data_IF_471681478711
#
_entry.id   IF_471681478711
#
_cell.length_a   1.000
_cell.length_b   1.000
_cell.length_c   1.000
_cell.angle_alpha   90.00
_cell.angle_beta   90.00
_cell.angle_gamma   90.00
#
_symmetry.space_group_name_H-M   'P 1'
#
loop_
_entity.id
_entity.type
_entity.pdbx_description
1 polymer ?
#
# COMPACT_ATOMS: atom_id res chain seq x y z
N UNK A 1 23.35 -39.34 -35.11
CA UNK A 1 23.50 -40.98 -35.04
C UNK A 1 21.50 -41.45 -35.65
N UNK A 2 21.66 -42.02 -36.85
CA UNK A 2 20.87 -42.41 -37.54
C UNK A 2 20.94 -43.95 -36.61
N UNK A 3 19.50 -44.35 -36.81
CA UNK A 3 18.97 -45.77 -37.18
C UNK A 3 17.46 -45.95 -37.15
N UNK A 4 17.18 -46.20 -38.68
CA UNK A 4 16.31 -46.73 -39.09
C UNK A 4 16.38 -48.06 -39.58
N UNK A 5 15.29 -48.66 -40.05
CA UNK A 5 14.85 -49.96 -40.34
C UNK A 5 13.92 -51.04 -39.69
N UNK A 6 12.99 -51.85 -40.05
CA UNK A 6 12.10 -51.87 -41.27
C UNK A 6 11.25 -52.73 -41.39
N UNK A 7 10.55 -52.75 -42.49
CA UNK A 7 9.44 -53.45 -42.64
C UNK A 7 9.51 -54.62 -42.89
N UNK A 8 8.78 -55.89 -42.55
CA UNK A 8 8.24 -57.04 -43.96
C UNK A 8 7.20 -57.60 -43.20
N UNK A 9 5.93 -57.60 -43.78
CA UNK A 9 5.25 -59.01 -45.02
C UNK A 9 5.40 -60.56 -44.26
N UNK A 10 3.94 -60.88 -44.30
CA UNK A 10 2.78 -61.02 -45.55
C UNK A 10 2.33 -62.57 -45.19
N UNK A 11 0.59 -62.45 -45.13
CA UNK A 11 0.53 -63.73 -45.71
C UNK A 11 -1.21 -64.29 -45.31
N UNK A 12 -1.75 -63.88 -45.90
CA UNK A 12 -2.89 -64.39 -45.96
C UNK A 12 -3.80 -66.33 -45.59
N UNK A 13 -4.32 -66.41 -45.11
CA UNK A 13 -4.99 -67.62 -45.65
C UNK A 13 -6.39 -67.73 -44.99
N UNK A 14 -7.52 -67.94 -46.16
CA UNK A 14 -8.85 -68.34 -45.82
C UNK A 14 -9.44 -68.86 -45.31
N UNK A 15 -10.70 -69.11 -45.03
CA UNK A 15 -11.58 -70.26 -44.33
C UNK A 15 -13.01 -69.98 -43.49
N UNK A 16 -13.72 -69.83 -44.53
CA UNK A 16 -14.76 -70.07 -44.52
C UNK A 16 -16.40 -69.60 -43.34
N UNK A 17 -17.11 -68.68 -43.84
CA UNK A 17 -18.28 -68.87 -43.54
C UNK A 17 -18.79 -70.17 -42.42
N UNK A 18 -19.97 -69.81 -41.34
CA UNK A 18 -20.90 -70.03 -41.16
C UNK A 18 -21.50 -69.62 -40.01
N UNK A 19 -22.91 -69.46 -40.32
CA UNK A 19 -23.92 -68.80 -38.76
C UNK A 19 -23.71 -67.46 -38.51
N UNK A 20 -24.33 -66.96 -39.30
CA UNK A 20 -25.15 -65.40 -38.96
C UNK A 20 -26.32 -65.49 -38.69
N UNK A 21 -27.28 -65.83 -37.59
CA UNK A 21 -28.53 -65.25 -37.22
C UNK A 21 -29.08 -65.60 -35.77
N UNK A 22 -28.12 -65.39 -35.10
CA UNK A 22 -28.27 -65.20 -33.62
C UNK A 22 -27.55 -63.77 -32.22
N UNK A 23 -26.57 -63.40 -33.32
CA UNK A 23 -25.25 -62.37 -32.86
C UNK A 23 -26.34 -60.96 -33.08
N UNK A 24 -27.34 -61.08 -34.06
CA UNK A 24 -27.54 -59.11 -34.16
C UNK A 24 -28.81 -59.04 -33.64
N UNK A 25 -29.29 -59.77 -33.02
CA UNK A 25 -30.66 -59.45 -32.26
C UNK A 25 -30.46 -59.39 -30.62
N UNK A 26 -29.28 -59.85 -30.15
CA UNK A 26 -28.46 -59.32 -29.03
C UNK A 26 -27.78 -58.21 -28.97
N UNK A 27 -26.89 -58.14 -30.05
CA UNK A 27 -26.01 -56.85 -30.36
C UNK A 27 -27.24 -55.94 -30.50
N UNK A 28 -28.14 -55.41 -30.96
CA UNK A 28 -29.24 -54.73 -31.59
C UNK A 28 -29.59 -54.30 -29.75
N UNK A 29 -30.23 -55.08 -29.13
CA UNK A 29 -30.50 -54.69 -28.14
C UNK A 29 -29.90 -54.73 -26.53
N UNK A 30 -28.55 -54.81 -27.26
CA UNK A 30 -27.52 -54.17 -26.13
C UNK A 30 -27.38 -52.78 -26.38
N UNK A 31 -27.05 -52.68 -27.64
CA UNK A 31 -27.32 -51.29 -28.00
C UNK A 31 -27.89 -50.23 -27.62
N UNK A 32 -29.14 -50.78 -27.39
CA UNK A 32 -30.24 -49.99 -27.24
C UNK A 32 -30.63 -49.88 -25.46
N UNK A 33 -30.17 -50.89 -24.86
CA UNK A 33 -29.68 -50.92 -23.42
C UNK A 33 -28.58 -50.01 -23.40
N UNK A 34 -27.34 -49.84 -23.71
CA UNK A 34 -26.33 -49.17 -23.51
C UNK A 34 -26.46 -47.34 -23.63
N UNK A 35 -27.33 -47.05 -24.74
CA UNK A 35 -28.03 -45.82 -25.04
C UNK A 35 -28.82 -45.53 -23.89
N UNK A 36 -29.62 -46.30 -23.48
CA UNK A 36 -30.62 -45.95 -22.73
C UNK A 36 -30.04 -45.65 -21.00
N UNK A 37 -28.50 -46.21 -20.72
CA UNK A 37 -27.78 -45.98 -19.85
C UNK A 37 -27.32 -45.03 -19.67
N UNK A 38 -26.70 -44.74 -21.14
CA UNK A 38 -25.94 -42.96 -21.37
C UNK A 38 -26.64 -41.73 -21.42
N UNK A 39 -28.17 -41.99 -21.75
CA UNK A 39 -29.39 -41.03 -21.65
C UNK A 39 -29.21 -40.76 -20.58
N UNK A 40 -29.55 -41.49 -19.67
CA UNK A 40 -29.98 -41.50 -18.29
C UNK A 40 -28.58 -40.86 -17.36
N UNK A 41 -27.44 -41.43 -17.54
CA UNK A 41 -26.17 -40.76 -16.79
C UNK A 41 -26.11 -39.41 -17.65
N UNK A 42 -26.22 -39.01 -19.24
CA UNK A 42 -26.20 -37.89 -19.52
C UNK A 42 -26.97 -36.54 -19.04
N UNK A 43 -28.25 -37.29 -18.40
CA UNK A 43 -29.54 -36.23 -17.92
C UNK A 43 -29.16 -36.40 -16.19
N UNK A 44 -28.98 -37.26 -15.70
CA UNK A 44 -28.24 -36.55 -14.31
C UNK A 44 -26.96 -35.68 -14.24
N UNK A 45 -26.22 -35.98 -14.82
CA UNK A 45 -25.29 -34.70 -15.29
C UNK A 45 -25.51 -33.52 -15.33
N UNK A 46 -26.64 -33.31 -16.10
CA UNK A 46 -27.32 -32.02 -16.51
C UNK A 46 -27.95 -31.99 -14.95
N UNK A 47 -28.79 -32.40 -14.50
CA UNK A 47 -29.27 -32.19 -12.91
C UNK A 47 -28.63 -31.87 -12.06
N UNK A 48 -27.25 -32.03 -12.17
CA UNK A 48 -26.12 -31.77 -10.69
C UNK A 48 -25.29 -29.97 -11.25
N UNK A 49 -25.83 -29.49 -12.82
CA UNK A 49 -24.83 -28.57 -13.06
C UNK A 49 -25.82 -27.09 -13.44
N UNK A 50 -26.68 -27.34 -12.66
CA UNK A 50 -27.72 -25.98 -12.47
C UNK A 50 -27.77 -25.74 -10.82
N UNK A 51 -26.43 -26.32 -9.71
CA UNK A 51 -26.74 -25.23 -8.90
C UNK A 51 -25.70 -24.03 -9.50
N UNK A 52 -26.55 -23.31 -10.03
CA UNK A 52 -26.15 -21.89 -10.37
C UNK A 52 -25.34 -21.85 -9.01
N UNK A 53 -23.81 -21.69 -9.02
CA UNK A 53 -23.64 -20.37 -8.46
C UNK A 53 -23.73 -19.27 -8.90
N UNK A 54 -24.57 -18.68 -8.15
CA UNK A 54 -25.46 -17.01 -8.02
C UNK A 54 -23.96 -16.69 -7.77
N UNK A 55 -23.13 -15.95 -9.00
CA UNK A 55 -22.01 -15.16 -8.89
C UNK A 55 -23.09 -14.07 -8.08
N UNK A 56 -22.63 -14.63 -6.84
CA UNK A 56 -21.60 -13.58 -5.61
C UNK A 56 -20.86 -12.86 -6.08
N UNK A 57 -20.95 -11.68 -6.91
CA UNK A 57 -19.67 -11.17 -7.05
C UNK A 57 -19.40 -10.70 -5.72
N UNK A 58 -18.12 -11.45 -5.27
CA UNK A 58 -16.68 -11.35 -4.43
C UNK A 58 -16.87 -9.91 -4.49
N UNK A 59 -17.62 -8.93 -4.23
CA UNK A 59 -17.26 -7.61 -3.65
C UNK A 59 -16.09 -8.67 -2.78
N UNK A 60 -14.38 -8.54 -2.72
CA UNK A 60 -13.68 -8.50 -2.19
C UNK A 60 -14.18 -7.83 -0.96
N UNK A 61 -15.17 -8.34 0.30
CA UNK A 61 -14.83 -7.11 1.04
C UNK A 61 -13.84 -7.76 1.86
N UNK A 62 -12.23 -7.11 1.84
CA UNK A 62 -11.51 -6.81 2.76
C UNK A 62 -11.95 -6.68 3.81
N UNK A 63 -12.60 -6.26 4.80
CA UNK A 63 -13.11 -6.14 5.82
C UNK A 63 -13.49 -7.72 6.42
N UNK A 64 -13.93 -8.15 5.69
CA UNK A 64 -14.45 -9.77 6.04
C UNK A 64 -13.34 -10.92 6.00
N UNK A 65 -12.95 -10.74 4.98
CA UNK A 65 -11.25 -11.15 4.93
C UNK A 65 -10.39 -11.04 5.91
N UNK A 66 -10.17 -9.58 6.42
CA UNK A 66 -9.03 -9.75 7.37
C UNK A 66 -9.80 -10.38 8.79
N UNK A 67 -10.82 -10.38 9.08
CA UNK A 67 -11.75 -11.31 10.31
C UNK A 67 -11.93 -12.43 10.02
N UNK A 68 -11.34 -13.10 8.81
CA UNK A 68 -11.62 -14.52 8.39
C UNK A 68 -10.24 -15.14 9.06
N UNK A 69 -9.23 -14.36 8.37
CA UNK A 69 -7.91 -14.93 8.27
C UNK A 69 -6.70 -14.26 10.12
N UNK A 70 -7.83 -13.57 10.89
CA UNK A 70 -6.93 -13.50 11.81
C UNK A 70 -6.33 -12.03 12.06
N UNK A 71 -5.96 -11.41 11.04
CA UNK A 71 -4.74 -9.90 11.14
C UNK A 71 -5.00 -9.34 10.28
N UNK A 72 -4.57 -8.08 10.34
CA UNK A 72 -4.64 -6.76 10.00
C UNK A 72 -3.38 -6.53 9.27
N UNK A 73 -3.09 -6.32 7.91
CA UNK A 73 -1.85 -6.08 7.65
C UNK A 73 -1.28 -4.74 6.74
N UNK A 74 -0.39 -4.18 7.58
CA UNK A 74 -0.34 -2.67 7.46
C UNK A 74 1.15 -2.43 6.87
N UNK A 75 1.26 -1.34 5.85
CA UNK A 75 2.51 -1.25 5.74
C UNK A 75 2.95 0.33 6.33
N UNK A 76 4.12 0.52 6.04
CA UNK A 76 4.88 1.83 6.70
C UNK A 76 5.87 2.49 5.92
N UNK A 77 6.15 3.95 6.41
CA UNK A 77 7.85 3.60 5.89
C UNK A 77 8.15 4.36 7.75
N UNK A 78 9.04 3.97 8.28
CA UNK A 78 8.52 3.88 9.99
C UNK A 78 10.19 5.13 9.85
N UNK A 79 10.37 5.74 9.33
CA UNK A 79 11.24 7.24 9.29
C UNK A 79 10.75 8.49 9.78
N UNK A 80 9.23 9.03 10.08
CA UNK A 80 8.99 9.94 9.98
C UNK A 80 7.92 10.45 11.26
N UNK A 81 8.46 10.68 12.02
CA UNK A 81 8.29 11.47 13.53
C UNK A 81 7.38 12.61 13.71
N UNK A 82 6.63 12.66 14.15
CA UNK A 82 5.99 11.65 15.31
C UNK A 82 5.15 10.92 14.90
N UNK A 83 4.91 10.40 13.40
CA UNK A 83 4.07 9.58 12.90
C UNK A 83 4.27 8.17 12.93
N UNK A 84 4.81 7.83 12.74
CA UNK A 84 5.71 6.82 12.48
C UNK A 84 7.43 6.80 12.50
N UNK A 85 8.28 5.82 13.60
CA UNK A 85 9.18 5.76 13.82
C UNK A 85 9.97 4.75 14.16
N UNK A 86 10.92 4.13 14.07
CA UNK A 86 12.03 2.94 15.24
C UNK A 86 12.81 3.54 16.03
N UNK A 87 12.07 2.94 17.47
CA UNK A 87 12.57 3.04 18.53
C UNK A 87 13.65 1.85 18.44
N UNK A 88 14.86 2.64 18.73
CA UNK A 88 15.93 2.05 18.34
C UNK A 88 16.43 1.07 20.10
N UNK A 89 15.81 1.15 20.99
CA UNK A 89 15.93 0.44 22.63
C UNK A 89 14.97 -0.74 22.41
N UNK A 90 14.25 -1.07 21.41
CA UNK A 90 13.08 -2.15 21.25
C UNK A 90 13.25 -2.65 20.36
N UNK A 91 12.59 -3.93 20.33
CA UNK A 91 12.99 -4.93 19.15
C UNK A 91 11.07 -5.76 18.55
N UNK A 92 11.53 -6.30 17.78
CA UNK A 92 10.46 -6.94 17.39
C UNK A 92 9.45 -5.40 16.93
N UNK A 93 7.93 -5.80 16.86
CA UNK A 93 6.84 -4.96 16.14
C UNK A 93 6.91 -3.80 17.42
N UNK A 94 7.11 -4.07 18.76
CA UNK A 94 7.14 -2.99 19.34
C UNK A 94 8.54 -1.73 18.96
N UNK A 95 9.04 -1.93 18.76
CA UNK A 95 9.84 -0.94 17.81
C UNK A 95 8.97 -0.03 16.66
N UNK A 96 8.48 0.03 16.60
CA UNK A 96 7.68 0.35 15.52
C UNK A 96 6.48 1.35 16.69
N UNK A 97 6.84 2.87 15.93
CA UNK A 97 6.24 3.88 17.24
C UNK A 97 5.43 5.02 16.76
N UNK A 98 4.87 5.63 17.14
CA UNK A 98 4.39 6.88 16.45
C UNK A 98 2.64 6.77 16.51
N UNK A 99 1.52 7.88 16.18
CA UNK A 99 0.49 7.96 16.02
C UNK A 99 0.12 7.19 15.07
N UNK A 100 0.07 6.38 13.43
CA UNK A 100 -0.07 5.78 13.13
C UNK A 100 -0.15 4.63 13.10
N UNK A 101 0.58 3.88 14.54
CA UNK A 101 1.07 2.78 14.67
C UNK A 101 -0.05 2.19 16.01
N UNK A 102 -0.20 3.19 16.79
CA UNK A 102 -1.89 3.59 17.65
C UNK A 102 -2.57 3.24 17.36
N UNK A 103 -2.91 4.02 15.95
CA UNK A 103 -4.19 4.20 15.25
C UNK A 103 -4.39 2.86 14.93
N UNK A 104 -3.28 1.76 13.90
CA UNK A 104 -3.32 0.70 13.41
C UNK A 104 -3.32 -0.51 14.72
N UNK A 105 -2.96 -0.24 15.64
CA UNK A 105 -3.31 -1.21 16.91
C UNK A 105 -4.77 -0.87 17.43
N UNK A 106 -5.44 0.33 17.62
CA UNK A 106 -7.03 0.59 17.82
C UNK A 106 -7.84 -0.18 16.98
N UNK A 107 -7.61 -0.12 15.84
CA UNK A 107 -8.64 -1.03 14.17
C UNK A 107 -8.31 -2.74 14.40
N UNK A 108 -6.76 -2.81 15.01
CA UNK A 108 -6.57 -4.39 14.89
C UNK A 108 -7.33 -4.80 16.25
N UNK A 109 -7.04 -4.31 16.98
CA UNK A 109 -7.75 -4.48 18.79
C UNK A 109 -9.04 -4.17 18.24
N UNK A 110 -9.88 -3.76 18.04
CA UNK A 110 -11.56 -2.82 17.75
C UNK A 110 -12.10 -4.34 16.69
N UNK A 111 -10.95 -4.82 16.12
CA UNK A 111 -11.44 -5.91 15.13
C UNK A 111 -11.50 -6.95 15.83
N UNK A 112 -10.30 -7.41 16.92
CA UNK A 112 -10.32 -8.81 17.42
C UNK A 112 -9.39 -9.07 16.85
N UNK A 113 -8.13 -8.97 16.17
CA UNK A 113 -7.24 -9.88 15.09
C UNK A 113 -6.01 -8.93 15.64
N UNK A 114 -4.81 -10.02 15.35
CA UNK A 114 -3.32 -9.76 15.36
C UNK A 114 -2.73 -8.08 14.51
N UNK A 115 -2.29 -7.43 14.42
CA UNK A 115 -1.36 -6.40 14.02
C UNK A 115 -0.09 -6.93 13.22
N UNK A 116 -0.19 -7.02 12.29
CA UNK A 116 1.08 -7.26 11.39
C UNK A 116 2.04 -5.93 10.61
N UNK A 117 2.77 -5.62 10.77
CA UNK A 117 3.28 -4.48 10.39
C UNK A 117 4.65 -4.64 9.73
N UNK A 118 4.41 -4.26 7.96
CA UNK A 118 5.85 -4.42 7.28
C UNK A 118 6.34 -3.04 6.98
N UNK A 119 7.56 -2.48 7.44
CA UNK A 119 8.27 -1.50 7.12
C UNK A 119 8.87 -1.80 5.31
N UNK A 120 8.25 -0.54 4.59
CA UNK A 120 9.23 -0.31 3.64
C UNK A 120 9.39 1.38 3.21
N UNK A 121 9.99 1.28 2.34
CA UNK A 121 10.75 2.67 1.77
C UNK A 121 9.19 3.63 1.15
N UNK A 122 9.25 4.86 1.18
CA UNK A 122 7.44 5.27 0.92
C UNK A 122 7.04 5.09 -0.53
N UNK A 123 7.48 5.28 -1.76
CA UNK A 123 7.18 4.32 -2.55
C UNK A 123 6.40 3.54 -2.58
N UNK A 124 7.32 2.44 -2.09
CA UNK A 124 7.01 1.40 -1.64
C UNK A 124 5.44 0.81 -1.11
N UNK A 125 5.96 1.67 0.23
CA UNK A 125 3.72 1.72 0.84
C UNK A 125 2.92 2.21 -0.15
N UNK A 126 3.33 3.25 -0.83
CA UNK A 126 2.19 3.62 -1.68
C UNK A 126 1.93 2.65 -2.98
N UNK A 127 2.79 1.93 -3.47
CA UNK A 127 2.21 0.94 -4.83
C UNK A 127 1.60 -0.08 -4.31
N UNK A 128 2.20 -0.57 -3.23
CA UNK A 128 2.15 -1.39 -2.37
C UNK A 128 0.69 -1.49 -2.11
N UNK A 129 -0.25 -0.53 -0.91
CA UNK A 129 -1.36 -0.50 -1.06
C UNK A 129 -2.07 -0.58 -2.35
N UNK A 130 -1.55 0.68 -2.95
CA UNK A 130 -2.22 0.37 -4.68
C UNK A 130 -2.82 -0.96 -5.18
N UNK A 131 -1.62 -1.75 -5.17
CA UNK A 131 -1.79 -3.34 -5.79
C UNK A 131 -2.33 -4.12 -5.00
N UNK A 132 -3.05 -3.52 -3.97
CA UNK A 132 -3.68 -4.74 -3.16
C UNK A 132 -2.75 -5.62 -2.06
N UNK A 133 -1.53 -5.11 -2.29
CA UNK A 133 -0.55 -6.25 -1.15
C UNK A 133 -0.98 -6.05 0.24
N UNK A 134 -1.49 -4.73 0.74
CA UNK A 134 -1.14 -4.77 2.19
C UNK A 134 -2.91 -4.49 2.19
N UNK A 135 -3.70 -4.63 3.28
CA UNK A 135 -5.17 -3.99 3.79
C UNK A 135 -4.92 -2.54 4.04
N UNK A 136 -3.88 -2.10 4.09
CA UNK A 136 -3.89 -0.59 4.84
C UNK A 136 -2.73 -0.20 5.08
N UNK A 137 -2.16 1.03 4.27
CA UNK A 137 -1.05 2.06 5.02
C UNK A 137 -1.29 3.28 5.47
N UNK A 138 -0.85 3.48 6.90
CA UNK A 138 -0.60 4.33 7.53
C UNK A 138 0.97 4.41 7.83
N UNK A 139 0.84 6.06 7.36
CA UNK A 139 2.32 6.53 7.16
C UNK A 139 2.61 7.94 6.65
N UNK A 140 1.80 8.71 7.62
CA UNK A 140 1.68 10.16 7.13
C UNK A 140 1.17 10.51 6.01
N UNK A 141 0.42 9.53 5.19
CA UNK A 141 -0.15 9.78 3.78
C UNK A 141 -0.90 10.82 3.65
N UNK A 142 -0.07 11.97 3.00
CA UNK A 142 -1.04 13.34 2.68
C UNK A 142 -2.27 13.06 1.61
N UNK A 143 -3.48 13.30 2.02
CA UNK A 143 -4.28 13.64 0.57
C UNK A 143 -3.62 14.38 -0.55
N UNK A 144 -3.87 13.87 -1.72
CA UNK A 144 -3.68 14.49 -2.75
C UNK A 144 -5.36 13.75 -3.63
N UNK A 145 -5.71 14.73 -4.91
CA UNK A 145 -6.35 13.76 -6.07
C UNK A 145 -5.70 12.79 -6.91
N UNK A 146 -4.51 12.66 -7.40
CA UNK A 146 -3.65 11.92 -7.69
C UNK A 146 -3.67 10.70 -7.30
N UNK A 147 -3.56 10.80 -5.64
CA UNK A 147 -3.50 9.37 -4.76
C UNK A 147 -5.21 8.34 -4.53
N UNK A 148 -6.25 9.41 -4.67
CA UNK A 148 -7.39 9.36 -4.41
C UNK A 148 -8.04 8.96 -5.60
N UNK A 149 -7.13 8.50 -7.04
CA UNK A 149 -7.63 7.87 -8.12
C UNK A 149 -6.88 6.82 -7.96
N UNK A 150 -6.00 6.81 -7.39
CA UNK A 150 -5.21 5.28 -7.43
C UNK A 150 -5.74 4.32 -6.36
N UNK A 151 -6.12 4.88 -5.22
CA UNK A 151 -6.32 3.99 -3.40
C UNK A 151 -7.35 4.58 -3.30
N UNK A 152 -8.13 4.10 -2.27
CA UNK A 152 -9.04 4.64 -1.50
C UNK A 152 -8.47 5.37 -0.42
N UNK A 153 -9.26 6.55 0.23
CA UNK A 153 -8.45 6.87 1.55
C UNK A 153 -9.68 7.49 2.46
N UNK A 154 -9.24 7.35 3.77
CA UNK A 154 -10.21 7.58 4.93
C UNK A 154 -10.24 9.14 4.99
N UNK A 155 -11.04 9.77 5.89
CA UNK A 155 -11.19 10.93 6.03
C UNK A 155 -9.76 11.10 7.10
N UNK A 156 -9.74 12.60 7.23
CA UNK A 156 -8.13 13.20 7.01
C UNK A 156 -8.71 13.13 8.76
N UNK A 157 -7.21 12.33 9.42
CA UNK A 157 -7.35 12.28 10.87
C UNK A 157 -6.41 13.30 11.93
N UNK A 158 -5.50 13.74 10.73
CA UNK A 158 -4.92 14.80 11.64
C UNK A 158 -4.49 16.03 10.38
N UNK A 159 -4.58 17.12 11.03
CA UNK A 159 -3.47 18.13 10.06
C UNK A 159 -2.61 18.80 10.99
N UNK A 160 -1.58 19.31 11.26
CA UNK A 160 -1.04 20.11 11.62
C UNK A 160 -1.23 21.74 11.34
N UNK A 161 -1.45 22.04 10.46
CA UNK A 161 -1.95 23.03 9.93
C UNK A 161 -0.51 24.39 9.64
N UNK A 162 0.64 23.71 9.83
CA UNK A 162 1.84 24.11 9.53
C UNK A 162 2.16 24.31 7.91
N UNK A 163 1.95 23.38 6.89
CA UNK A 163 2.01 23.79 5.39
C UNK A 163 3.32 23.41 5.15
N UNK A 164 4.02 23.59 4.04
CA UNK A 164 5.19 23.19 3.39
C UNK A 164 6.16 24.38 3.01
N UNK A 165 7.03 23.83 3.43
CA UNK A 165 8.03 24.97 3.15
C UNK A 165 9.52 24.32 3.03
N UNK A 166 10.45 25.35 3.45
CA UNK A 166 11.37 24.71 3.11
C UNK A 166 12.70 24.39 4.60
N UNK A 167 13.22 23.15 4.77
CA UNK A 167 14.35 23.43 5.79
C UNK A 167 15.64 23.73 4.96
N UNK A 168 16.45 24.46 5.71
CA UNK A 168 17.61 25.00 5.57
C UNK A 168 18.93 24.70 6.71
N UNK A 169 20.40 25.22 6.41
CA UNK A 169 20.72 25.30 7.72
C UNK A 169 20.67 26.96 7.89
N UNK A 170 20.94 27.24 9.84
CA UNK A 170 20.62 27.83 10.59
C UNK A 170 21.26 29.09 9.54
N UNK A 171 22.72 29.33 9.48
CA UNK A 171 23.05 30.12 8.60
C UNK A 171 22.57 31.04 7.46
N UNK A 172 21.97 29.93 6.19
CA UNK A 172 21.50 30.27 5.05
C UNK A 172 19.83 30.45 5.39
N UNK A 173 19.60 30.55 6.46
CA UNK A 173 17.80 31.04 6.22
C UNK A 173 17.60 32.14 6.04
N UNK A 174 18.34 33.43 5.81
CA UNK A 174 17.72 34.21 5.49
C UNK A 174 17.92 34.88 3.51
N UNK A 175 19.01 33.50 3.27
CA UNK A 175 18.96 33.36 1.41
C UNK A 175 18.13 32.56 0.96
N UNK A 176 17.47 31.40 1.31
CA UNK A 176 16.30 30.83 0.75
C UNK A 176 14.92 31.28 1.26
N UNK A 177 14.35 32.55 0.78
CA UNK A 177 13.13 33.33 1.09
C UNK A 177 11.92 33.10 0.25
N UNK A 178 12.30 32.64 -0.87
CA UNK A 178 11.10 32.86 -1.87
C UNK A 178 12.42 31.51 -2.90
N UNK A 179 10.81 30.89 -4.31
CA UNK A 179 11.83 30.24 -4.76
C UNK A 179 12.72 30.62 -6.14
N UNK A 180 12.85 31.82 -6.49
CA UNK A 180 14.18 32.71 -6.93
C UNK A 180 15.40 32.12 -6.30
N UNK A 181 15.64 32.50 -5.02
CA UNK A 181 16.65 31.98 -4.48
C UNK A 181 16.87 31.06 -4.62
N UNK A 182 16.27 29.22 -5.04
CA UNK A 182 16.58 28.28 -5.24
C UNK A 182 17.43 27.87 -6.64
N UNK A 183 17.51 28.94 -7.40
CA UNK A 183 18.61 29.09 -8.81
C UNK A 183 20.26 28.42 -8.39
N UNK A 184 20.34 28.46 -7.82
CA UNK A 184 21.89 27.92 -7.37
C UNK A 184 21.88 26.80 -6.36
N UNK A 185 20.78 26.42 -6.05
CA UNK A 185 20.73 25.16 -5.04
C UNK A 185 20.61 24.17 -5.38
N UNK A 186 21.03 23.17 -4.35
CA UNK A 186 20.74 21.91 -4.46
C UNK A 186 19.73 21.53 -3.43
N UNK A 187 18.38 20.95 -4.49
CA UNK A 187 16.97 20.64 -4.02
C UNK A 187 17.25 19.55 -3.15
N UNK A 188 16.25 19.12 -2.37
CA UNK A 188 16.12 17.72 -2.18
C UNK A 188 14.99 17.64 -1.50
N UNK A 189 14.00 16.23 -1.73
CA UNK A 189 12.68 15.74 -1.14
C UNK A 189 13.11 14.01 -1.21
N UNK A 190 12.06 13.82 -0.68
CA UNK A 190 11.88 11.95 -0.49
C UNK A 190 10.45 11.74 -1.90
N UNK A 191 11.17 10.43 -2.85
CA UNK A 191 10.61 10.26 -3.94
C UNK A 191 9.15 10.04 -3.35
N UNK A 192 7.98 10.21 -4.20
CA UNK A 192 6.23 9.62 -4.74
C UNK A 192 5.94 10.77 -3.56
N UNK A 193 6.65 11.57 -2.72
CA UNK A 193 6.65 12.40 -1.58
C UNK A 193 5.70 13.58 -2.55
N UNK A 194 4.55 14.48 -1.64
CA UNK A 194 3.90 15.45 -1.66
C UNK A 194 5.18 16.68 -2.25
N UNK A 195 5.90 16.36 -1.53
CA UNK A 195 7.14 17.48 -1.30
C UNK A 195 7.65 17.15 -3.23
N UNK A 196 7.91 16.14 -3.20
CA UNK A 196 8.36 15.60 -5.15
C UNK A 196 7.49 16.52 -6.05
N UNK A 197 6.14 16.61 -5.38
CA UNK A 197 4.82 16.76 -6.51
C UNK A 197 5.21 18.26 -6.41
N UNK A 198 5.05 19.45 -5.29
CA UNK A 198 5.79 20.12 -4.86
C UNK A 198 6.68 21.16 -5.50
N UNK A 199 8.07 20.09 -5.77
CA UNK A 199 9.32 20.78 -6.49
C UNK A 199 8.72 21.05 -8.51
N UNK A 200 8.19 19.73 -8.50
CA UNK A 200 7.69 19.59 -9.88
C UNK A 200 6.66 20.82 -10.51
N UNK A 201 6.07 20.95 -9.42
CA UNK A 201 4.75 21.90 -9.78
C UNK A 201 5.78 23.21 -10.18
N UNK A 202 6.27 23.96 -8.35
CA UNK A 202 7.15 24.90 -8.50
C UNK A 202 8.12 25.32 -8.64
N UNK A 203 9.09 24.23 -8.73
CA UNK A 203 10.54 24.77 -9.42
C UNK A 203 10.93 24.22 -10.24
N UNK A 204 10.56 23.12 -10.94
CA UNK A 204 10.61 22.10 -12.14
C UNK A 204 11.59 22.57 -13.32
N UNK A 205 13.31 22.20 -11.92
CA UNK A 205 14.20 22.78 -12.90
C UNK A 205 14.88 23.79 -12.57
N UNK A 206 14.06 24.52 -11.79
CA UNK A 206 14.47 26.00 -11.70
C UNK A 206 15.55 26.01 -10.47
N UNK A 207 16.45 25.22 -10.48
CA UNK A 207 17.52 24.90 -9.62
C UNK A 207 18.88 24.40 -9.77
N UNK A 208 20.10 24.51 -9.36
CA UNK A 208 21.16 23.99 -9.64
C UNK A 208 21.36 22.24 -9.81
N UNK A 209 20.54 21.78 -9.08
CA UNK A 209 19.96 20.29 -8.88
C UNK A 209 18.96 19.76 -7.94
N UNK A 210 18.07 18.53 -8.62
CA UNK A 210 17.79 17.96 -7.55
C UNK A 210 17.55 16.89 -7.62
N UNK A 211 17.39 16.24 -6.07
CA UNK A 211 17.97 14.83 -6.05
C UNK A 211 16.66 14.49 -4.68
N UNK A 212 16.37 12.95 -4.85
CA UNK A 212 15.51 12.13 -4.45
C UNK A 212 16.15 11.23 -3.39
N UNK A 213 15.87 10.80 -2.59
CA UNK A 213 15.95 10.08 -1.33
C UNK A 213 14.64 8.90 -1.21
N UNK A 214 14.82 8.08 -0.47
CA UNK A 214 14.16 7.19 0.02
C UNK A 214 13.23 7.80 1.51
N UNK A 215 13.78 8.39 2.67
CA UNK A 215 12.97 8.89 3.54
C UNK A 215 12.95 10.15 3.03
N UNK A 216 12.29 10.84 4.35
CA UNK A 216 12.27 12.26 4.90
C UNK A 216 13.46 12.54 5.49
N UNK A 217 13.73 12.01 6.92
CA UNK A 217 15.15 11.45 7.56
C UNK A 217 16.16 11.83 6.75
N UNK A 218 16.39 11.24 5.61
CA UNK A 218 17.45 11.39 4.53
C UNK A 218 17.71 12.68 4.45
N UNK A 219 16.44 13.23 3.93
CA UNK A 219 16.51 14.57 3.20
C UNK A 219 17.12 15.75 4.05
N UNK A 220 17.04 15.51 5.36
CA UNK A 220 16.90 16.43 6.56
C UNK A 220 18.89 16.26 7.27
N UNK A 221 18.68 15.06 7.14
CA UNK A 221 20.24 14.82 7.12
C UNK A 221 21.48 15.22 6.09
N UNK A 222 20.54 15.20 4.48
CA UNK A 222 21.27 15.88 3.68
C UNK A 222 21.50 17.25 3.60
N UNK A 223 20.84 17.65 4.01
CA UNK A 223 21.31 19.08 4.21
C UNK A 223 21.87 19.68 5.62
N UNK A 224 21.73 18.83 6.40
CA UNK A 224 22.40 19.26 7.97
C UNK A 224 23.93 18.83 7.35
N UNK A 225 24.28 17.72 6.33
CA UNK A 225 25.62 17.28 5.99
C UNK A 225 26.22 18.74 5.08
N UNK A 226 25.50 19.02 4.63
CA UNK A 226 25.85 20.04 3.31
C UNK A 226 26.37 19.27 1.82
N UNK A 227 25.14 18.02 1.87
CA UNK A 227 25.10 17.49 0.80
C UNK A 227 23.57 17.87 0.14
N UNK A 228 23.12 18.95 0.19
CA UNK A 228 21.89 19.53 -0.36
C UNK A 228 21.81 20.64 0.73
N UNK A 229 21.09 21.94 -0.15
CA UNK A 229 21.24 23.24 0.56
C UNK A 229 19.85 23.63 0.88
N UNK A 230 19.03 22.97 0.44
CA UNK A 230 17.50 22.84 0.29
C UNK A 230 16.51 22.07 0.56
N UNK A 231 15.72 21.14 1.75
CA UNK A 231 14.71 20.11 1.69
C UNK A 231 13.72 21.03 1.95
N UNK A 232 12.68 20.29 0.60
CA UNK A 232 11.13 20.67 0.59
C UNK A 232 10.74 19.72 1.53
N UNK A 233 9.68 20.51 2.69
CA UNK A 233 9.11 19.98 3.40
C UNK A 233 8.16 20.13 4.28
N UNK A 234 6.88 19.15 4.71
CA UNK A 234 6.26 19.67 5.73
C UNK A 234 6.93 20.27 7.15
N UNK A 235 6.53 21.85 7.16
CA UNK A 235 7.39 22.62 8.42
C UNK A 235 7.19 22.16 9.89
N UNK A 236 5.96 21.24 10.24
CA UNK A 236 5.87 20.88 11.33
C UNK A 236 6.66 19.90 11.74
N UNK A 237 6.84 19.17 10.59
CA UNK A 237 7.77 17.78 11.30
C UNK A 237 9.18 18.20 11.47
N UNK A 238 9.98 19.06 9.85
CA UNK A 238 11.18 19.71 10.27
C UNK A 238 11.71 20.86 11.09
N UNK A 239 10.35 21.11 11.93
CA UNK A 239 10.96 21.89 13.16
C UNK A 239 11.27 21.07 14.20
N UNK A 240 10.66 20.03 14.28
CA UNK A 240 10.73 18.85 15.32
C UNK A 240 11.76 17.94 14.87
N UNK A 241 12.60 18.16 13.63
CA UNK A 241 13.58 17.55 14.00
C UNK A 241 15.11 18.76 13.53
N UNK A 242 14.57 20.28 13.31
CA UNK A 242 15.68 20.96 13.70
C UNK A 242 15.93 21.48 15.27
N UNK A 243 14.64 20.96 16.14
CA UNK A 243 14.82 21.45 17.30
C UNK A 243 15.72 20.06 18.38
N UNK A 244 15.39 18.96 17.60
CA UNK A 244 16.37 18.48 18.04
C UNK A 244 18.00 17.64 17.83
N UNK A 245 17.75 18.15 16.48
CA UNK A 245 19.50 18.18 15.99
C UNK A 245 20.26 19.59 15.94
N UNK A 246 19.63 20.69 16.09
CA UNK A 246 20.55 21.78 16.06
C UNK A 246 20.97 22.15 14.67
N UNK A 247 21.23 23.45 14.41
CA UNK A 247 22.19 23.77 13.03
C UNK A 247 21.22 23.73 11.64
N UNK A 248 19.93 24.01 12.18
CA UNK A 248 18.75 23.67 10.92
C UNK A 248 17.82 24.60 10.76
N UNK A 249 17.03 25.41 10.27
CA UNK A 249 16.32 26.19 10.52
C UNK A 249 15.17 26.28 9.11
N UNK A 250 13.88 26.91 9.69
CA UNK A 250 12.97 26.70 8.63
C UNK A 250 12.24 28.40 8.16
N UNK A 251 12.90 28.70 6.63
CA UNK A 251 12.70 29.69 6.23
C UNK A 251 11.02 30.33 6.28
N UNK A 252 10.78 31.48 6.03
CA UNK A 252 9.32 31.84 6.72
C UNK A 252 8.52 31.53 5.05
N UNK A 253 9.33 30.92 3.61
CA UNK A 253 8.52 30.66 2.87
C UNK A 253 7.38 29.40 2.97
N UNK A 254 6.50 29.58 2.29
CA UNK A 254 5.64 28.30 2.50
C UNK A 254 4.81 28.54 1.07
N UNK A 255 5.01 27.06 0.51
CA UNK A 255 3.62 26.81 -0.77
C UNK A 255 2.61 27.11 -0.37
N UNK A 256 1.77 27.42 -1.89
CA UNK A 256 0.47 27.86 -1.94
C UNK A 256 0.17 26.56 -2.30
N UNK A 257 -0.37 25.60 -1.28
CA UNK A 257 -1.31 24.18 -1.67
C UNK A 257 -2.74 24.13 -1.19
N UNK A 258 -3.59 23.34 -1.55
CA UNK A 258 -4.90 23.26 -1.82
C UNK A 258 -4.36 22.82 0.24
N UNK A 259 -5.65 23.45 1.19
CA UNK A 259 -5.93 22.82 2.21
C UNK A 259 -5.80 21.75 3.08
N UNK A 260 -6.32 20.95 2.01
CA UNK A 260 -7.19 19.08 1.83
C UNK A 260 -5.43 18.42 2.20
N UNK A 261 -4.77 19.07 1.43
CA UNK A 261 -3.35 18.60 1.06
C UNK A 261 -2.42 18.43 2.84
N UNK A 262 -2.77 19.34 3.23
CA UNK A 262 -2.35 19.49 4.82
C UNK A 262 -2.99 18.59 5.65
N UNK A 263 -3.73 17.51 5.01
CA UNK A 263 -4.51 16.40 6.12
C UNK A 263 -3.46 15.37 5.93
N UNK A 264 -3.08 14.53 6.86
CA UNK A 264 -3.22 13.11 6.78
C UNK A 264 -4.19 12.19 6.66
N UNK A 265 -4.12 10.84 5.59
CA UNK A 265 -5.42 10.20 5.88
C UNK A 265 -4.59 8.71 5.97
N UNK A 266 -5.43 7.53 6.39
CA UNK A 266 -5.04 5.97 6.02
C UNK A 266 -5.82 5.90 4.34
N UNK A 267 -4.54 5.17 4.05
CA UNK A 267 -4.78 4.55 2.28
C UNK A 267 -4.61 3.13 2.56
N UNK A 268 -5.95 2.71 1.29
CA UNK A 268 -6.41 1.28 1.41
C UNK A 268 -6.71 1.08 -0.19
N UNK A 269 -6.35 -0.41 -0.50
CA UNK A 269 -6.70 -0.47 -1.94
C UNK A 269 -7.61 0.04 -2.82
N UNK A 270 -8.25 0.58 -4.05
CA UNK A 270 -9.08 0.62 -4.27
C UNK A 270 -10.21 0.05 -4.48
N UNK A 271 -9.97 -1.54 -4.73
CA UNK A 271 -11.19 -2.38 -5.29
C UNK A 271 -11.84 -3.02 -3.70
N UNK A 272 -12.63 -3.59 -3.28
CA UNK A 272 -13.17 -4.22 -2.37
C UNK A 272 -13.31 -3.88 -1.17
N UNK A 273 -13.10 -2.59 -0.70
CA UNK A 273 -12.69 -1.78 0.62
C UNK A 273 -13.62 -1.30 1.28
N UNK A 274 -14.64 -0.79 1.18
CA UNK A 274 -15.41 0.05 1.03
C UNK A 274 -15.97 0.15 2.45
N UNK A 275 -16.67 -1.27 2.84
CA UNK A 275 -16.68 -1.65 4.45
C UNK A 275 -15.53 -1.36 5.15
N UNK A 276 -14.20 -1.60 4.81
CA UNK A 276 -12.82 -1.69 5.79
C UNK A 276 -13.04 -0.21 6.03
N UNK A 277 -12.94 0.95 4.40
CA UNK A 277 -12.79 2.24 4.56
C UNK A 277 -13.96 2.41 5.54
N UNK A 278 -15.33 3.03 5.62
CA UNK A 278 -16.03 3.22 6.70
C UNK A 278 -15.80 2.69 8.12
N UNK A 279 -15.43 1.46 8.09
CA UNK A 279 -14.76 1.02 9.43
C UNK A 279 -13.38 2.05 10.02
N UNK A 280 -12.77 1.97 9.37
CA UNK A 280 -11.55 2.81 9.52
C UNK A 280 -12.11 4.12 9.61
N UNK A 281 -12.99 5.32 9.21
CA UNK A 281 -13.37 5.95 9.40
C UNK A 281 -14.32 5.90 10.87
N UNK A 282 -15.00 5.06 10.90
CA UNK A 282 -15.15 4.89 12.57
C UNK A 282 -14.64 4.94 13.30
N UNK A 283 -13.68 3.94 13.51
CA UNK A 283 -12.40 4.20 14.64
C UNK A 283 -11.58 5.38 14.76
N UNK A 284 -10.89 6.39 13.38
CA UNK A 284 -10.65 7.56 13.19
C UNK A 284 -11.82 9.04 14.13
N UNK A 285 -12.95 8.07 13.59
CA UNK A 285 -14.29 9.62 14.57
C UNK A 285 -14.13 9.04 15.67
N UNK A 286 -14.00 8.28 16.29
CA UNK A 286 -13.62 8.23 17.74
C UNK A 286 -12.74 8.21 18.60
N UNK A 287 -11.41 8.00 18.12
CA UNK A 287 -10.14 8.34 17.95
C UNK A 287 -9.78 10.11 18.32
N UNK A 288 -10.26 10.60 17.58
CA UNK A 288 -10.45 12.28 17.26
C UNK A 288 -11.63 12.34 18.40
N UNK A 289 -13.01 12.54 18.21
CA UNK A 289 -13.99 12.81 19.84
C UNK A 289 -13.34 12.39 21.01
N UNK A 290 -12.60 11.44 21.43
CA UNK A 290 -11.59 11.00 22.48
C UNK A 290 -10.09 12.15 22.71
N UNK A 291 -9.86 12.77 21.84
CA UNK A 291 -8.66 13.73 21.97
C UNK A 291 -6.87 12.98 21.65
N UNK A 292 -7.98 11.06 21.52
CA UNK A 292 -6.59 10.56 21.51
C UNK A 292 -5.31 11.04 20.28
N UNK A 293 -5.59 10.97 19.15
CA UNK A 293 -4.70 11.35 17.83
C UNK A 293 -3.75 12.60 18.61
N UNK A 294 -4.78 13.81 19.12
CA UNK A 294 -3.85 14.69 19.45
C UNK A 294 -2.80 14.55 20.87
N UNK A 295 -3.20 13.75 21.36
CA UNK A 295 -2.30 12.86 22.91
C UNK A 295 -1.47 12.16 22.39
N UNK A 296 -1.66 11.45 21.26
CA UNK A 296 -0.65 10.73 20.41
C UNK A 296 0.25 11.20 19.65
N UNK A 297 0.63 12.76 19.58
CA UNK A 297 0.96 13.25 18.81
C UNK A 297 1.83 13.93 19.57
N UNK A 298 1.28 14.70 20.77
CA UNK A 298 1.83 15.44 21.31
C UNK A 298 3.09 14.79 22.47
N UNK A 299 2.52 13.11 23.23
CA UNK A 299 3.26 11.96 23.25
C UNK A 299 4.66 11.74 21.97
N UNK A 300 4.25 11.13 21.34
CA UNK A 300 5.08 10.68 20.35
C UNK A 300 6.54 11.81 19.81
N UNK A 301 5.89 13.14 19.75
CA UNK A 301 6.83 14.03 19.40
C UNK A 301 7.97 14.49 20.69
N UNK A 302 7.50 14.33 22.00
CA UNK A 302 8.57 14.42 22.93
C UNK A 302 9.05 13.37 23.17
N UNK A 303 8.70 12.01 22.86
CA UNK A 303 9.36 10.63 22.84
C UNK A 303 10.70 10.46 21.73
N UNK A 304 10.44 10.72 20.54
CA UNK A 304 11.07 11.38 19.65
C UNK A 304 12.23 12.20 19.90
N UNK A 305 11.78 13.10 20.18
CA UNK A 305 13.14 13.97 20.86
C UNK A 305 14.00 13.68 22.07
N UNK A 306 13.75 12.58 22.56
CA UNK A 306 14.19 12.46 23.62
C UNK A 306 15.69 11.27 23.80
N UNK A 307 14.90 10.58 22.09
CA UNK A 307 15.31 9.54 21.84
C UNK A 307 16.97 10.00 20.54
N UNK A 308 16.21 11.34 20.53
CA UNK A 308 16.91 11.98 19.09
C UNK A 308 16.81 11.44 17.58
N UNK A 309 15.57 11.20 17.51
CA UNK A 309 14.55 10.70 16.41
C UNK A 309 13.78 11.52 15.82
N UNK A 310 14.05 11.69 14.27
CA UNK A 310 13.00 12.62 13.48
C UNK A 310 12.44 12.67 12.38
#
# INVERSE_FOLDING_TARGET
MWYTIAIENGRACTGAAIKNGCSEKRAAKMKKTVYRLALALAAGIMAFGMVSCGGKTESDDRLTAIRDRGYLEICTEPYFAPYEYIDPTKSGDAQYRGVDIEIANYIADKLGVELRITPLDFTAVLAGVADGKYDLALSAIAYSPSRAEAMRMSDVYYSSGTGYGFLVREEDVGKYTDLAALADAVVITPSGSVQEALYNQYVNGACKEFKLVSSMTDAYLAVAENKADVCICATGSAELYATANGGLSIPAYRFAVDPNMNGVVAAMPMEGTEALCAYVNECLAELSAAGSIEEWNAQYKAEAAGLGIE
#
